data_IF_054167987045
#
_entry.id   IF_054167987045
#
_cell.length_a   1.000
_cell.length_b   1.000
_cell.length_c   1.000
_cell.angle_alpha   90.00
_cell.angle_beta   90.00
_cell.angle_gamma   90.00
#
_symmetry.space_group_name_H-M   'P 1'
#
loop_
_entity.id
_entity.type
_entity.pdbx_description
1 polymer ?
#
# COMPACT_ATOMS: atom_id res chain seq x y z
N UNK A 1 35.31 6.50 13.46
CA UNK A 1 35.53 5.31 12.32
C UNK A 1 34.13 5.21 12.37
N UNK A 2 33.27 4.74 11.37
CA UNK A 2 32.19 4.61 11.42
C UNK A 2 31.74 2.77 11.55
N UNK A 3 31.25 3.27 12.65
CA UNK A 3 30.28 1.49 13.13
C UNK A 3 29.93 0.96 11.90
N UNK A 4 30.15 -0.08 11.10
CA UNK A 4 29.74 -0.81 10.59
C UNK A 4 28.87 -1.77 10.43
N UNK A 5 27.72 -1.10 10.59
CA UNK A 5 25.90 -2.21 11.04
C UNK A 5 26.09 -3.08 9.67
N UNK A 6 26.04 -3.59 9.20
CA UNK A 6 25.90 -4.52 8.51
C UNK A 6 24.90 -5.50 9.15
N UNK A 7 23.99 -5.46 8.68
CA UNK A 7 22.75 -5.99 9.53
C UNK A 7 22.63 -7.24 8.19
N UNK A 8 22.78 -8.31 8.62
CA UNK A 8 22.35 -9.49 7.94
C UNK A 8 21.26 -10.08 7.67
N UNK A 9 20.82 -9.70 6.72
CA UNK A 9 19.21 -10.13 5.95
C UNK A 9 19.25 -11.45 5.28
N UNK A 10 18.80 -12.79 6.42
CA UNK A 10 18.39 -13.81 6.19
C UNK A 10 17.08 -13.46 5.65
N UNK A 11 16.85 -14.07 3.93
CA UNK A 11 15.44 -13.96 3.16
C UNK A 11 14.42 -14.24 4.22
N UNK A 12 14.16 -12.59 4.40
CA UNK A 12 12.99 -12.75 5.10
C UNK A 12 12.22 -11.16 4.70
N UNK A 13 11.54 -11.36 3.64
CA UNK A 13 10.68 -10.16 3.32
C UNK A 13 10.91 -9.04 4.62
N UNK A 14 11.62 -7.81 3.91
CA UNK A 14 11.24 -6.65 5.34
C UNK A 14 10.21 -6.66 4.97
N UNK A 15 9.05 -6.16 5.62
CA UNK A 15 7.78 -5.66 5.64
C UNK A 15 8.17 -4.57 5.86
N UNK A 16 7.39 -4.11 4.84
CA UNK A 16 7.47 -2.81 3.99
C UNK A 16 6.10 -1.42 5.30
N UNK A 17 6.52 -0.38 5.53
CA UNK A 17 5.50 0.20 6.03
C UNK A 17 5.27 1.35 5.32
N UNK A 18 3.38 1.85 5.39
CA UNK A 18 3.23 2.91 4.31
C UNK A 18 4.01 4.23 3.95
N UNK A 19 4.95 4.40 5.20
CA UNK A 19 5.88 5.18 4.53
C UNK A 19 7.26 5.00 3.69
N UNK A 20 7.58 4.06 3.97
CA UNK A 20 8.39 3.56 3.15
C UNK A 20 7.76 3.45 1.36
N UNK A 21 6.64 2.77 1.89
CA UNK A 21 5.93 2.28 0.06
C UNK A 21 5.68 3.84 -0.48
N UNK A 22 4.97 4.75 0.41
CA UNK A 22 4.70 6.17 -0.74
C UNK A 22 6.19 6.78 -0.99
N UNK A 23 7.49 6.69 -0.47
CA UNK A 23 8.66 7.10 -0.72
C UNK A 23 9.17 6.40 -1.60
N UNK A 24 9.21 4.95 -1.60
CA UNK A 24 9.38 4.18 -3.14
C UNK A 24 8.67 4.83 -4.58
N UNK A 25 7.26 5.00 -4.38
CA UNK A 25 6.59 5.29 -5.02
C UNK A 25 6.88 6.84 -5.75
N UNK A 26 7.28 7.92 -5.24
CA UNK A 26 7.67 9.12 -5.35
C UNK A 26 9.10 9.00 -6.03
N UNK A 27 9.90 7.83 -5.37
CA UNK A 27 11.54 7.78 -6.11
C UNK A 27 11.24 6.96 -7.53
N UNK A 28 10.06 6.78 -7.96
CA UNK A 28 9.75 6.25 -8.86
C UNK A 28 8.40 7.00 -9.76
N UNK A 29 8.66 8.31 -9.20
CA UNK A 29 7.70 9.39 -10.15
C UNK A 29 6.57 9.25 -10.02
N UNK A 30 5.82 8.06 -8.71
CA UNK A 30 4.44 8.41 -8.48
C UNK A 30 4.38 10.15 -7.47
N UNK A 31 3.99 10.85 -7.64
CA UNK A 31 3.48 12.23 -6.81
C UNK A 31 2.55 11.94 -5.84
N UNK A 32 2.41 12.28 -4.93
CA UNK A 32 1.07 12.05 -3.85
C UNK A 32 0.97 13.85 -3.53
N UNK A 33 -0.16 14.59 -3.74
CA UNK A 33 -0.54 15.76 -2.75
C UNK A 33 -0.50 15.42 -1.48
N UNK A 34 0.12 16.35 -0.40
CA UNK A 34 -0.32 16.28 0.82
C UNK A 34 -1.54 16.00 1.22
N UNK A 35 -2.75 16.41 0.88
CA UNK A 35 -4.14 15.91 0.94
C UNK A 35 -4.69 14.31 0.77
N UNK A 36 -3.77 13.75 -0.34
CA UNK A 36 -3.55 12.26 -0.89
C UNK A 36 -2.63 11.74 0.79
N UNK A 37 -1.83 12.29 0.91
CA UNK A 37 -1.10 11.45 2.02
C UNK A 37 -1.90 11.35 3.46
N UNK A 38 -2.56 12.48 3.82
CA UNK A 38 -3.00 12.75 5.10
C UNK A 38 -4.47 12.21 4.99
N UNK A 39 -4.86 11.72 3.69
CA UNK A 39 -5.97 10.25 3.03
C UNK A 39 -5.77 9.20 3.39
N UNK A 40 -4.50 8.87 2.68
CA UNK A 40 -4.01 7.33 2.89
C UNK A 40 -3.89 6.90 4.58
N UNK A 41 -3.18 7.87 5.14
CA UNK A 41 -3.37 7.50 7.05
C UNK A 41 -4.61 7.35 7.67
N UNK A 42 -5.26 8.40 7.35
CA UNK A 42 -6.57 8.30 7.40
C UNK A 42 -7.58 7.34 7.34
N UNK A 43 -7.40 6.75 5.69
CA UNK A 43 -8.22 5.25 5.52
C UNK A 43 -7.24 4.19 6.61
N UNK A 44 -6.09 3.98 6.88
CA UNK A 44 -5.47 3.36 7.69
C UNK A 44 -5.72 3.29 8.87
N UNK A 45 -5.78 4.02 9.95
CA UNK A 45 -6.52 4.75 11.16
C UNK A 45 -7.81 4.33 11.09
N UNK A 46 -8.69 4.93 9.87
CA UNK A 46 -10.22 4.20 9.75
C UNK A 46 -10.60 2.88 10.10
N UNK A 47 -9.77 2.44 9.12
CA UNK A 47 -10.10 0.51 9.12
C UNK A 47 -9.20 -0.18 10.30
N UNK A 48 -8.71 0.43 10.70
CA UNK A 48 -7.15 -0.01 11.59
C UNK A 48 -6.37 -1.18 10.42
N UNK A 49 -6.13 -1.12 9.56
CA UNK A 49 -5.53 -1.65 8.33
C UNK A 49 -4.34 -1.80 9.06
N UNK A 50 -3.48 -2.79 8.59
CA UNK A 50 -1.84 -3.34 8.45
C UNK A 50 -1.34 -2.74 7.58
N UNK A 51 0.21 -2.33 7.12
CA UNK A 51 0.91 -1.65 6.53
C UNK A 51 0.58 -2.09 5.08
N UNK A 52 0.18 -3.73 4.69
CA UNK A 52 0.28 -4.63 3.62
C UNK A 52 -0.87 -4.18 3.35
N UNK A 53 -1.72 -3.98 3.87
CA UNK A 53 -3.36 -3.97 3.22
C UNK A 53 -3.42 -2.88 2.43
N UNK A 54 -3.00 -1.63 2.85
CA UNK A 54 -2.44 -0.17 2.97
C UNK A 54 -2.18 0.22 1.41
N UNK A 55 -0.57 -0.85 1.64
CA UNK A 55 0.09 -0.70 0.39
C UNK A 55 -0.43 -1.44 -0.75
N UNK A 56 -1.36 -1.92 -0.91
CA UNK A 56 -1.89 -3.19 -1.65
C UNK A 56 -3.60 -2.18 -2.26
N UNK A 57 -3.99 -1.31 -1.16
CA UNK A 57 -5.03 -0.38 -1.91
C UNK A 57 -4.62 0.28 -2.58
N UNK A 58 -3.56 0.84 -1.94
CA UNK A 58 -2.84 2.27 -3.16
C UNK A 58 -2.03 1.40 -4.43
N UNK A 59 -1.66 0.36 -4.75
CA UNK A 59 -0.86 -0.54 -5.59
C UNK A 59 -2.02 -0.81 -6.58
N UNK A 60 -3.91 -1.05 -6.36
CA UNK A 60 -4.57 -1.31 -6.80
C UNK A 60 -4.98 -0.10 -7.21
N UNK A 61 -5.24 0.98 -6.53
CA UNK A 61 -5.09 1.88 -7.04
C UNK A 61 -4.73 2.84 -8.01
N UNK A 62 -3.49 2.98 -8.05
CA UNK A 62 -2.56 3.30 -8.93
C UNK A 62 -2.54 1.86 -10.33
N UNK A 63 -3.26 1.19 -9.93
CA UNK A 63 -3.31 -0.03 -11.42
C UNK A 63 -4.28 0.16 -12.32
N UNK A 64 -5.85 0.30 -11.74
CA UNK A 64 -6.88 0.31 -12.07
C UNK A 64 -7.07 1.82 -12.28
N UNK A 65 -6.89 3.30 -12.17
CA UNK A 65 -7.22 4.12 -12.09
C UNK A 65 -5.86 4.95 -12.94
N UNK A 66 -4.82 4.57 -13.30
CA UNK A 66 -3.53 5.10 -14.09
C UNK A 66 -3.35 6.75 -12.49
N UNK A 67 -3.85 6.56 -11.87
CA UNK A 67 -3.71 8.19 -11.21
C UNK A 67 -4.41 8.06 -9.66
N UNK A 68 -4.13 8.29 -8.41
CA UNK A 68 -4.03 7.53 -6.97
C UNK A 68 -5.73 8.44 -7.15
N UNK A 69 -6.57 7.94 -6.48
CA UNK A 69 -8.14 8.54 -6.57
C UNK A 69 -8.46 7.98 -5.13
N UNK A 70 -8.82 9.03 -4.00
CA UNK A 70 -9.36 9.11 -2.80
C UNK A 70 -10.19 8.11 -2.55
N UNK A 71 -11.56 8.04 -2.97
CA UNK A 71 -12.24 7.39 -2.62
C UNK A 71 -12.31 6.34 -3.14
N UNK A 72 -11.87 5.97 -4.55
CA UNK A 72 -11.57 4.53 -5.14
C UNK A 72 -10.90 3.66 -4.28
N UNK A 73 -9.37 4.23 -3.77
CA UNK A 73 -9.10 3.87 -2.67
C UNK A 73 -9.40 3.00 -1.81
N UNK A 74 -9.98 4.23 -0.63
CA UNK A 74 -10.74 3.80 0.68
C UNK A 74 -11.92 2.64 0.06
N UNK A 75 -12.46 2.79 -0.93
CA UNK A 75 -13.21 2.04 -1.48
C UNK A 75 -12.90 0.44 -1.44
N UNK A 76 -11.93 0.50 -1.85
CA UNK A 76 -10.39 -1.13 -2.36
C UNK A 76 -10.16 -1.07 -0.75
N UNK A 77 -9.65 -0.56 0.15
CA UNK A 77 -9.16 -0.29 1.68
C UNK A 77 -10.18 -1.11 2.35
N UNK A 78 -11.72 -0.56 2.24
CA UNK A 78 -12.72 -1.30 2.73
C UNK A 78 -12.94 -2.56 2.31
N UNK A 79 -12.62 -2.70 1.37
CA UNK A 79 -13.38 -4.09 0.83
C UNK A 79 -12.39 -5.34 0.73
N UNK A 80 -10.97 -4.94 0.96
CA UNK A 80 -9.90 -5.84 1.21
C UNK A 80 -10.11 -5.88 2.76
N UNK A 81 -10.34 -4.96 3.71
CA UNK A 81 -10.29 -5.20 4.86
C UNK A 81 -11.08 -6.13 5.40
N UNK A 82 -12.81 -6.14 4.76
CA UNK A 82 -14.02 -6.59 5.09
C UNK A 82 -13.95 -8.26 5.04
N UNK A 83 -13.12 -8.22 3.68
CA UNK A 83 -12.87 -10.12 3.91
C UNK A 83 -12.04 -10.11 4.32
N UNK A 84 -10.74 -9.94 4.71
CA UNK A 84 -10.17 -10.33 5.80
C UNK A 84 -9.19 -10.60 4.82
N UNK A 85 -8.45 -10.03 3.39
CA UNK A 85 -7.54 -9.95 2.61
C UNK A 85 -5.96 -9.94 4.10
N UNK A 86 -5.20 -10.41 4.29
CA UNK A 86 -3.96 -10.22 4.91
C UNK A 86 -2.77 -10.25 4.24
N UNK A 87 -2.60 -10.34 2.62
CA UNK A 87 -1.62 -10.23 1.74
C UNK A 87 -1.29 -9.70 0.78
N UNK A 88 -0.13 -9.25 -0.27
CA UNK A 88 -0.51 -8.88 -1.54
C UNK A 88 -0.55 -9.62 -2.47
N UNK A 89 -0.68 -10.60 -2.31
CA UNK A 89 -0.28 -11.80 -3.35
C UNK A 89 -2.54 -11.96 -2.87
N UNK A 90 -3.17 -12.18 -2.47
CA UNK A 90 -4.32 -12.02 -2.30
C UNK A 90 -5.21 -10.78 -2.86
N UNK A 91 -5.06 -9.72 -2.23
CA UNK A 91 -4.91 -8.41 -2.57
C UNK A 91 -4.99 -8.23 -4.21
N UNK A 92 -4.08 -8.62 -4.60
CA UNK A 92 -3.84 -8.96 -6.30
C UNK A 92 -4.90 -10.05 -6.96
N UNK A 93 -5.17 -10.68 -6.32
CA UNK A 93 -6.08 -12.23 -7.03
C UNK A 93 -7.16 -11.60 -6.96
N UNK A 94 -7.65 -11.14 -5.33
CA UNK A 94 -8.77 -10.10 -5.94
C UNK A 94 -9.13 -8.83 -6.40
N UNK A 95 -8.22 -8.10 -6.89
CA UNK A 95 -8.42 -6.91 -8.04
C UNK A 95 -8.58 -7.78 -9.45
N UNK A 96 -8.21 -8.89 -9.83
CA UNK A 96 -8.27 -9.78 -10.85
C UNK A 96 -9.42 -10.03 -11.03
N UNK A 97 -10.02 -10.60 -9.71
CA UNK A 97 -11.44 -11.32 -9.86
C UNK A 97 -12.38 -10.13 -9.67
N UNK A 98 -12.04 -9.14 -9.38
CA UNK A 98 -13.45 -8.11 -9.54
C UNK A 98 -13.39 -7.19 -10.85
N UNK A 99 -12.52 -7.69 -12.05
CA UNK A 99 -12.52 -7.12 -13.36
C UNK A 99 -11.43 -5.77 -13.54
N UNK A 100 -10.59 -5.27 -12.31
CA UNK A 100 -9.60 -4.01 -11.97
C UNK A 100 -8.56 -4.13 -12.64
N UNK A 101 -8.20 -5.48 -13.59
CA UNK A 101 -7.12 -5.73 -13.67
C UNK A 101 -6.98 -6.37 -15.47
#
# INVERSE_FOLDING_TARGET
>A
MKEDNTVIRVRGQVKKTTEDFLIDLENRGFKFQEDAIGFIYFGKKYTDAPDELVNSAIEITLKAQKKFDSSFYMSILERLHSQKITSRKEALKWMVHQGLA
#
